data_IF_587517935583
#
_entry.id   IF_587517935583
#
_cell.length_a   1.000
_cell.length_b   1.000
_cell.length_c   1.000
_cell.angle_alpha   90.00
_cell.angle_beta   90.00
_cell.angle_gamma   90.00
#
_symmetry.space_group_name_H-M   'P 1'
#
loop_
_entity.id
_entity.type
_entity.pdbx_description
1 polymer ?
#
# COMPACT_ATOMS: atom_id res chain seq x y z
N UNK A 1 -7.92 18.78 2.17
CA UNK A 1 -8.71 17.11 2.02
C UNK A 1 -7.70 16.02 2.01
N UNK A 2 -7.48 15.29 3.08
CA UNK A 2 -5.76 14.54 3.13
C UNK A 2 -6.14 13.04 2.10
N UNK A 3 -5.06 12.91 1.26
CA UNK A 3 -5.10 11.92 0.31
C UNK A 3 -6.01 10.73 0.64
N UNK A 4 -5.95 10.39 2.19
CA UNK A 4 -7.04 9.44 2.39
C UNK A 4 -8.61 9.85 1.77
N UNK A 5 -9.20 11.13 2.49
CA UNK A 5 -10.16 11.52 2.31
C UNK A 5 -10.95 11.25 0.54
N UNK A 6 -10.12 11.16 -0.34
CA UNK A 6 -10.04 11.46 -1.66
C UNK A 6 -10.38 9.61 -2.13
N UNK A 7 -9.40 8.74 -1.23
CA UNK A 7 -9.61 7.67 -1.66
C UNK A 7 -10.86 7.12 -1.59
N UNK A 8 -11.03 7.29 -0.39
CA UNK A 8 -12.81 7.30 0.33
C UNK A 8 -13.77 7.39 -0.22
N UNK A 9 -13.56 8.96 -1.13
CA UNK A 9 -14.93 9.38 -1.70
C UNK A 9 -14.73 8.46 -3.00
N UNK A 10 -13.67 8.54 -3.69
CA UNK A 10 -14.34 7.26 -5.09
C UNK A 10 -14.08 6.12 -4.69
N UNK A 11 -13.75 5.42 -3.98
CA UNK A 11 -13.97 3.65 -3.73
C UNK A 11 -15.10 3.46 -2.23
N UNK A 12 -16.21 4.57 -2.30
CA UNK A 12 -17.63 4.51 -2.05
C UNK A 12 -17.09 3.82 -0.35
N UNK A 13 -16.69 4.21 0.10
CA UNK A 13 -16.50 4.37 1.82
C UNK A 13 -16.43 2.76 2.23
N UNK A 14 -15.28 2.05 2.18
CA UNK A 14 -15.97 0.60 2.69
C UNK A 14 -15.17 0.36 3.80
N UNK A 15 -15.55 -0.77 4.76
CA UNK A 15 -15.28 -0.79 5.97
C UNK A 15 -13.73 -1.34 6.53
N UNK A 16 -13.22 -1.54 5.18
CA UNK A 16 -12.26 -2.51 5.43
C UNK A 16 -11.51 -2.58 4.12
N UNK A 17 -10.55 -3.38 3.64
CA UNK A 17 -10.03 -3.44 2.39
C UNK A 17 -10.41 -4.09 1.63
N UNK A 18 -10.72 -5.31 2.36
CA UNK A 18 -11.64 -6.74 1.50
C UNK A 18 -12.91 -6.25 1.26
N UNK A 19 -13.44 -4.56 1.20
CA UNK A 19 -14.21 -4.53 0.78
C UNK A 19 -14.00 -4.12 -0.37
N UNK A 20 -13.28 -3.10 -0.83
CA UNK A 20 -12.65 -2.90 -1.54
C UNK A 20 -13.06 -3.39 -3.37
N UNK A 21 -13.49 -3.38 -3.81
CA UNK A 21 -14.62 -4.03 -4.72
C UNK A 21 -14.24 -2.87 -6.17
N UNK A 22 -13.06 -2.68 -6.64
CA UNK A 22 -12.52 -2.07 -7.56
C UNK A 22 -12.10 -3.20 -9.38
N UNK A 23 -12.34 -2.46 -10.37
CA UNK A 23 -12.09 -3.30 -11.66
C UNK A 23 -10.60 -3.72 -11.59
N UNK A 24 -10.33 -4.53 -12.53
CA UNK A 24 -9.11 -4.68 -12.75
C UNK A 24 -8.10 -3.44 -13.00
N UNK A 25 -6.91 -3.43 -12.56
CA UNK A 25 -6.19 -2.13 -12.95
C UNK A 25 -6.11 -1.14 -13.95
N UNK A 26 -6.25 -2.19 -15.37
CA UNK A 26 -6.48 -1.32 -16.84
C UNK A 26 -7.89 -0.65 -16.84
N UNK A 27 -8.52 -1.18 -16.28
CA UNK A 27 -10.15 -0.69 -16.19
C UNK A 27 -10.76 0.23 -14.98
N UNK A 28 -9.02 0.74 -14.25
CA UNK A 28 -10.08 2.03 -13.37
C UNK A 28 -10.13 2.94 -13.72
N UNK A 29 -10.81 3.76 -13.14
CA UNK A 29 -11.51 5.24 -13.27
C UNK A 29 -10.46 5.75 -13.31
N UNK A 30 -10.02 7.46 -13.78
CA UNK A 30 -9.38 8.20 -13.72
C UNK A 30 -8.93 9.15 -12.19
N UNK A 31 -10.14 9.19 -12.04
CA UNK A 31 -10.24 9.61 -10.31
C UNK A 31 -9.60 8.75 -9.10
N UNK A 32 -9.95 7.42 -9.54
CA UNK A 32 -9.18 6.79 -8.51
C UNK A 32 -7.64 6.45 -9.40
N UNK A 33 -7.28 6.82 -10.10
CA UNK A 33 -6.00 6.55 -10.21
C UNK A 33 -5.21 7.98 -10.09
N UNK A 34 -5.92 8.97 -10.09
CA UNK A 34 -5.75 10.14 -8.67
C UNK A 34 -5.35 10.25 -7.69
N UNK A 35 -6.46 9.44 -7.38
CA UNK A 35 -6.19 8.88 -5.70
C UNK A 35 -5.02 8.16 -5.49
N UNK A 36 -5.27 7.17 -6.24
CA UNK A 36 -3.86 6.24 -5.83
C UNK A 36 -2.62 6.71 -6.17
N UNK A 37 -2.72 8.14 -6.83
CA UNK A 37 -1.55 8.62 -7.30
C UNK A 37 -0.93 9.66 -5.82
N UNK A 38 -2.08 10.32 -5.35
CA UNK A 38 -1.75 10.56 -4.21
C UNK A 38 -1.17 9.80 -3.10
N UNK A 39 -1.43 8.69 -2.55
CA UNK A 39 -1.43 7.91 -1.78
C UNK A 39 -0.14 7.32 -2.14
N UNK A 40 0.35 6.91 -3.23
CA UNK A 40 1.79 6.26 -3.84
C UNK A 40 3.34 7.32 -4.24
N UNK A 41 2.78 8.60 -4.06
CA UNK A 41 3.31 10.00 -4.78
C UNK A 41 3.84 9.92 -6.05
N UNK A 42 3.20 9.49 -6.94
CA UNK A 42 3.52 8.82 -8.47
C UNK A 42 2.47 10.24 -9.02
N UNK A 43 3.31 10.64 -10.21
CA UNK A 43 2.46 11.77 -11.03
C UNK A 43 1.68 11.27 -12.34
N UNK A 44 0.33 11.25 -11.99
CA UNK A 44 -0.21 10.52 -13.06
C UNK A 44 -0.59 11.17 -14.46
N UNK A 45 0.39 10.76 -14.98
CA UNK A 45 1.09 10.55 -16.40
C UNK A 45 0.38 9.49 -17.50
N UNK A 46 0.36 9.85 -18.73
CA UNK A 46 0.00 8.73 -19.59
C UNK A 46 0.89 7.66 -19.14
N UNK A 47 -0.13 6.45 -19.32
CA UNK A 47 0.70 4.90 -19.17
C UNK A 47 0.44 4.67 -17.30
N UNK A 48 -0.25 5.97 -16.38
CA UNK A 48 -0.07 5.59 -15.50
C UNK A 48 -0.65 4.09 -14.38
N UNK A 49 -1.64 3.40 -15.44
CA UNK A 49 -2.39 2.28 -15.02
C UNK A 49 -1.00 1.40 -15.07
N UNK A 50 -0.07 0.98 -16.20
CA UNK A 50 1.07 0.13 -16.30
C UNK A 50 1.72 0.43 -15.20
N UNK A 51 1.89 1.58 -15.13
CA UNK A 51 3.49 2.02 -13.35
C UNK A 51 2.19 1.11 -12.53
N UNK A 52 1.26 1.17 -12.45
CA UNK A 52 0.46 1.03 -10.83
C UNK A 52 0.60 -0.45 -11.50
N UNK A 53 0.53 -1.34 -12.10
CA UNK A 53 0.91 -2.98 -12.04
C UNK A 53 2.39 -3.29 -12.11
N UNK A 54 3.49 -2.53 -12.63
CA UNK A 54 4.88 -2.80 -12.35
C UNK A 54 5.26 -2.34 -10.80
N UNK A 55 4.09 -1.52 -10.17
CA UNK A 55 4.45 -1.48 -8.71
C UNK A 55 4.04 -2.55 -7.85
N UNK A 56 2.77 -2.82 -7.85
CA UNK A 56 2.08 -4.12 -7.34
C UNK A 56 2.86 -5.27 -7.63
N UNK A 57 2.75 -5.86 -9.02
CA UNK A 57 4.23 -6.74 -9.35
C UNK A 57 5.31 -6.65 -8.28
N UNK A 58 6.43 -5.73 -8.36
CA UNK A 58 7.50 -5.37 -7.44
C UNK A 58 7.48 -5.56 -6.18
N UNK A 59 6.35 -5.06 -5.56
CA UNK A 59 6.20 -4.59 -4.11
C UNK A 59 5.73 -6.05 -3.86
N UNK A 60 4.69 -6.88 -4.44
CA UNK A 60 4.74 -8.38 -3.86
C UNK A 60 5.45 -9.34 -4.14
N UNK A 61 6.48 -9.16 -5.10
CA UNK A 61 7.84 -10.00 -5.06
C UNK A 61 8.59 -9.79 -4.22
N UNK A 62 8.69 -8.46 -3.59
CA UNK A 62 9.32 -8.18 -2.49
C UNK A 62 8.79 -8.17 -1.12
N UNK A 63 7.24 -8.81 -1.08
CA UNK A 63 6.96 -8.58 0.11
C UNK A 63 7.19 -11.00 0.57
N UNK A 64 7.56 -11.45 -0.71
CA UNK A 64 7.36 -12.82 -0.97
C UNK A 64 9.30 -13.07 -0.46
N UNK A 65 9.88 -12.02 -0.43
CA UNK A 65 11.73 -12.00 0.15
C UNK A 65 11.91 -12.00 1.00
N UNK A 66 11.25 -10.60 1.65
CA UNK A 66 10.94 -10.07 2.81
C UNK A 66 10.39 -10.59 3.93
N UNK A 67 9.35 -11.22 3.83
CA UNK A 67 8.24 -12.30 4.64
C UNK A 67 9.55 -13.31 4.92
N UNK A 68 10.38 -13.63 4.55
CA UNK A 68 11.48 -14.93 5.56
C UNK A 68 12.49 -14.11 5.77
N UNK A 69 12.71 -12.67 5.75
CA UNK A 69 13.66 -12.11 6.27
C UNK A 69 13.53 -10.85 7.04
N UNK A 70 12.67 -10.75 7.49
CA UNK A 70 11.64 -9.67 8.40
C UNK A 70 12.64 -9.46 9.70
N UNK A 71 13.27 -10.68 10.43
CA UNK A 71 14.01 -10.85 11.77
C UNK A 71 15.49 -10.40 11.62
N UNK A 72 15.93 -10.23 10.16
CA UNK A 72 17.21 -9.85 9.94
C UNK A 72 17.59 -8.40 9.23
N UNK A 73 16.83 -7.85 8.73
CA UNK A 73 17.12 -6.71 7.90
C UNK A 73 17.34 -5.57 9.49
N UNK A 74 18.57 -4.68 8.75
CA UNK A 74 18.49 -3.23 9.90
C UNK A 74 17.43 -2.50 9.94
N UNK A 75 17.89 -1.25 11.05
CA UNK A 75 16.82 -0.17 11.52
C UNK A 75 16.50 0.74 9.72
N UNK A 76 17.66 0.46 9.23
CA UNK A 76 17.75 1.27 7.73
C UNK A 76 17.07 0.88 7.07
N UNK A 77 16.90 -0.81 6.71
CA UNK A 77 15.96 -1.63 5.83
C UNK A 77 14.76 -1.63 6.14
N UNK A 78 14.02 -1.80 7.55
CA UNK A 78 12.64 -1.69 8.09
C UNK A 78 12.37 0.03 7.44
N UNK A 79 12.93 0.58 7.86
CA UNK A 79 12.53 2.29 7.62
C UNK A 79 12.36 2.23 5.78
N UNK A 80 13.02 1.74 5.36
CA UNK A 80 13.01 1.99 3.93
C UNK A 80 11.59 0.68 3.51
N UNK A 81 11.22 -0.01 4.26
CA UNK A 81 10.08 -0.94 3.69
C UNK A 81 8.75 -0.48 3.87
N UNK A 82 8.81 0.38 5.08
CA UNK A 82 7.42 1.23 5.71
C UNK A 82 7.43 2.05 5.08
N UNK A 83 8.47 2.64 4.67
CA UNK A 83 8.26 4.11 3.40
C UNK A 83 7.73 3.66 2.19
N UNK A 84 8.28 3.06 1.57
CA UNK A 84 7.95 2.52 0.10
C UNK A 84 6.19 1.97 0.32
N UNK A 85 5.53 1.08 0.98
CA UNK A 85 4.47 0.77 1.66
C UNK A 85 3.61 2.19 2.40
N UNK A 86 4.26 3.40 2.19
CA UNK A 86 3.30 3.96 2.91
C UNK A 86 3.40 4.19 4.27
N UNK A 87 3.37 2.75 4.87
CA UNK A 87 3.11 2.67 6.23
C UNK A 87 3.81 3.97 7.30
N UNK A 88 3.09 4.78 7.81
CA UNK A 88 3.50 5.45 9.47
C UNK A 88 4.48 4.57 10.60
N UNK A 89 5.47 5.28 10.50
CA UNK A 89 6.62 4.65 11.65
C UNK A 89 7.00 6.01 12.61
N UNK A 90 6.41 7.17 12.46
CA UNK A 90 6.87 8.17 13.29
C UNK A 90 6.66 7.70 14.45
N UNK A 91 8.58 8.33 15.26
CA UNK A 91 8.61 7.68 16.79
C UNK A 91 8.94 6.21 16.32
N UNK A 92 8.50 5.07 15.67
CA UNK A 92 9.00 4.14 16.27
C UNK A 92 10.11 3.56 16.04
N UNK A 93 10.23 2.34 17.40
CA UNK A 93 11.53 1.87 17.68
C UNK A 93 11.92 0.85 16.44
N UNK A 94 12.91 0.19 16.51
CA UNK A 94 13.18 -1.44 15.40
C UNK A 94 12.29 -2.27 15.46
N UNK A 95 12.07 -2.87 16.78
CA UNK A 95 11.04 -4.04 17.28
C UNK A 95 9.57 -3.46 16.48
N UNK A 96 9.03 -2.48 16.93
CA UNK A 96 7.97 -1.89 16.39
C UNK A 96 7.64 -1.82 14.88
N UNK A 97 8.81 -1.44 14.30
CA UNK A 97 8.98 -1.87 12.61
C UNK A 97 9.11 -2.84 12.04
N UNK A 98 9.61 -3.62 13.26
CA UNK A 98 9.73 -5.57 12.68
C UNK A 98 8.16 -6.18 13.05
N UNK A 99 7.51 -5.51 13.56
CA UNK A 99 6.45 -6.27 14.10
C UNK A 99 5.25 -5.23 13.14
N UNK A 100 5.02 -4.31 12.96
CA UNK A 100 4.62 -3.67 12.10
C UNK A 100 4.78 -4.09 10.04
N UNK A 101 6.23 -4.07 9.76
CA UNK A 101 5.96 -5.00 9.03
C UNK A 101 5.28 -6.05 8.55
N UNK A 102 5.65 -7.02 9.80
CA UNK A 102 5.09 -8.95 9.80
C UNK A 102 3.50 -8.19 9.64
N UNK A 103 3.02 -7.52 10.39
CA UNK A 103 1.53 -7.05 10.49
C UNK A 103 1.00 -7.16 9.09
N UNK A 104 2.06 -5.83 8.35
CA UNK A 104 1.73 -5.87 6.60
C UNK A 104 1.63 -6.71 5.83
N UNK A 105 2.58 -7.67 5.59
CA UNK A 105 2.83 -9.03 5.11
C UNK A 105 1.27 -9.70 5.48
N UNK A 106 1.12 -9.41 6.54
CA UNK A 106 -0.45 -10.85 6.86
C UNK A 106 -1.42 -10.08 6.61
N UNK A 107 -1.37 -9.00 6.55
CA UNK A 107 -2.63 -7.90 6.25
C UNK A 107 -2.79 -7.96 4.32
N UNK A 108 -1.89 -8.03 3.46
CA UNK A 108 -1.80 -7.60 2.03
C UNK A 108 -2.13 -9.25 1.64
N UNK A 109 -1.81 -10.26 2.30
CA UNK A 109 -0.90 -11.44 1.63
C UNK A 109 -2.05 -11.86 0.81
N UNK A 110 -3.81 -11.74 0.90
CA UNK A 110 -4.96 -12.17 -0.12
C UNK A 110 -5.31 -11.27 -0.86
N UNK A 111 -4.98 -9.90 -0.89
CA UNK A 111 -5.78 -9.10 -1.55
C UNK A 111 -5.99 -8.83 -3.29
N UNK A 112 -6.19 -8.88 -3.58
CA UNK A 112 -6.45 -8.60 -5.01
C UNK A 112 -4.96 -7.02 -5.52
N UNK A 113 -4.89 -7.00 -6.38
CA UNK A 113 -3.97 -5.85 -6.61
C UNK A 113 -4.78 -4.33 -6.51
N UNK A 114 -6.00 -4.42 -6.92
CA UNK A 114 -6.54 -3.00 -6.79
C UNK A 114 -6.24 -2.22 -5.14
N UNK A 115 -7.05 -3.68 -4.28
CA UNK A 115 -7.65 -3.63 -2.91
C UNK A 115 -5.62 -3.60 -2.58
N UNK A 116 -4.88 -4.18 -2.81
CA UNK A 116 -3.48 -3.88 -2.58
C UNK A 116 -2.62 -2.57 -2.81
N UNK A 117 -3.29 -1.98 -3.81
CA UNK A 117 -2.74 -0.38 -3.92
C UNK A 117 -3.69 0.65 -2.76
N UNK A 118 -4.69 0.48 -2.41
CA UNK A 118 -5.51 1.25 -1.42
C UNK A 118 -4.94 0.67 0.26
N UNK A 119 -4.36 -0.18 -0.01
CA UNK A 119 -4.36 -1.00 1.25
C UNK A 119 -3.25 -0.14 2.35
N UNK A 120 -2.47 0.51 2.39
CA UNK A 120 -2.11 1.75 2.89
C UNK A 120 -3.06 2.84 4.04
N UNK A 121 -4.04 3.27 3.30
CA UNK A 121 -4.93 4.19 3.72
C UNK A 121 -5.49 3.27 4.54
N UNK A 122 -5.71 2.08 5.06
CA UNK A 122 -6.51 1.27 5.46
C UNK A 122 -5.95 0.59 6.95
N UNK A 123 -4.40 0.55 6.59
CA UNK A 123 -3.91 -0.48 7.59
C UNK A 123 -3.17 1.19 8.86
N UNK A 124 -2.96 2.04 8.02
CA UNK A 124 -2.67 3.27 8.88
C UNK A 124 -3.64 3.86 9.78
N UNK A 125 -5.04 3.30 9.23
CA UNK A 125 -6.20 3.58 10.21
C UNK A 125 -5.94 2.88 11.39
N UNK A 126 -5.81 1.60 11.10
CA UNK A 126 -5.82 0.34 12.29
C UNK A 126 -4.71 0.92 13.44
N UNK A 127 -3.81 1.72 13.16
CA UNK A 127 -1.95 1.90 14.03
C UNK A 127 -2.02 3.19 14.44
#
# INVERSE_FOLDING_TARGET
MTNSALLFEVVGNPASVEGVHLPSLENLSFDVLIALSAIHSMYPLPGIRRRFQWRCKAMRQLDKVVASKVNTLTARQLYFHLFIRRINNTGSTEAEMRRTLKSWLQFTKNLDDAAYLCAPVFFNKRT
#
